data_IF_132422175564
#
_entry.id   IF_132422175564
#
_cell.length_a   1.000
_cell.length_b   1.000
_cell.length_c   1.000
_cell.angle_alpha   90.00
_cell.angle_beta   90.00
_cell.angle_gamma   90.00
#
_symmetry.space_group_name_H-M   'P 1'
#
loop_
_entity.id
_entity.type
_entity.pdbx_description
1 polymer ?
#
# COMPACT_ATOMS: atom_id res chain seq x y z
N UNK A 1 29.91 48.03 18.80
CA UNK A 1 31.27 48.56 18.28
C UNK A 1 31.69 47.08 17.67
N UNK A 2 31.92 46.44 16.65
CA UNK A 2 32.25 45.87 15.74
C UNK A 2 33.22 45.61 15.58
N UNK A 3 33.62 43.90 15.29
CA UNK A 3 34.98 43.88 14.71
C UNK A 3 34.13 42.55 13.63
N UNK A 4 34.96 43.05 12.08
CA UNK A 4 34.59 42.48 10.83
C UNK A 4 35.85 41.62 10.88
N UNK A 5 36.38 40.07 10.62
CA UNK A 5 37.01 39.12 10.32
C UNK A 5 37.36 39.42 8.80
N UNK A 6 38.45 39.80 8.87
CA UNK A 6 39.65 39.48 7.76
C UNK A 6 40.00 38.31 6.99
N UNK A 7 39.15 37.88 6.04
CA UNK A 7 39.08 36.70 5.26
C UNK A 7 40.74 36.91 4.87
N UNK A 8 41.74 35.74 5.50
CA UNK A 8 43.18 35.87 5.20
C UNK A 8 42.81 35.37 3.73
N UNK A 9 43.65 35.88 2.93
CA UNK A 9 43.72 35.60 1.50
C UNK A 9 45.11 34.88 1.37
N UNK A 10 44.85 33.27 0.95
CA UNK A 10 45.75 32.23 0.86
C UNK A 10 46.67 32.39 -0.20
N UNK A 11 48.32 33.04 -0.07
CA UNK A 11 48.90 33.57 -1.43
C UNK A 11 49.40 32.30 -2.11
N UNK A 12 49.13 31.65 -3.22
CA UNK A 12 49.14 30.72 -4.13
C UNK A 12 50.48 30.82 -4.41
N UNK A 13 51.45 30.39 -4.54
CA UNK A 13 52.69 30.44 -5.31
C UNK A 13 52.94 30.53 -6.57
N UNK A 14 53.07 31.72 -7.26
CA UNK A 14 53.32 32.13 -8.69
C UNK A 14 54.08 30.56 -9.28
N UNK A 15 53.62 30.07 -10.03
CA UNK A 15 54.27 29.37 -11.03
C UNK A 15 55.80 29.25 -11.50
N UNK A 16 56.55 28.67 -11.14
CA UNK A 16 58.16 28.97 -11.95
C UNK A 16 57.98 28.99 -13.10
N UNK A 17 58.96 29.60 -13.84
CA UNK A 17 59.27 29.16 -15.81
C UNK A 17 58.89 27.89 -15.76
N UNK A 18 60.06 27.21 -15.28
CA UNK A 18 60.15 26.06 -15.58
C UNK A 18 58.79 24.64 -15.46
N UNK A 19 58.25 24.75 -14.49
CA UNK A 19 56.41 24.16 -14.47
C UNK A 19 56.03 24.62 -15.00
N UNK A 20 55.57 25.83 -16.09
CA UNK A 20 55.20 26.45 -17.15
C UNK A 20 55.37 25.63 -18.36
N UNK A 21 56.93 25.26 -18.57
CA UNK A 21 57.49 24.53 -19.66
C UNK A 21 57.00 23.20 -19.46
N UNK A 22 57.07 22.59 -18.25
CA UNK A 22 56.68 21.52 -18.24
C UNK A 22 55.08 20.79 -18.10
N UNK A 23 54.33 21.88 -18.49
CA UNK A 23 52.52 21.72 -18.68
C UNK A 23 52.07 21.39 -17.26
N UNK A 24 52.84 21.40 -16.32
CA UNK A 24 52.36 21.30 -14.93
C UNK A 24 51.17 22.40 -14.43
N UNK A 25 51.74 23.05 -14.68
CA UNK A 25 51.11 24.97 -14.36
C UNK A 25 49.46 24.72 -14.52
N UNK A 26 49.34 24.67 -16.03
CA UNK A 26 48.49 24.77 -16.69
C UNK A 26 47.56 23.45 -16.62
N UNK A 27 48.38 22.03 -16.10
CA UNK A 27 47.30 20.82 -15.24
C UNK A 27 46.75 21.46 -13.64
N UNK A 28 47.48 22.29 -13.13
CA UNK A 28 47.25 22.68 -12.04
C UNK A 28 46.03 23.65 -12.01
N UNK A 29 46.16 25.22 -12.92
CA UNK A 29 45.26 25.49 -13.47
C UNK A 29 43.67 24.88 -13.40
N UNK A 30 44.20 23.97 -14.09
CA UNK A 30 42.65 23.48 -15.22
C UNK A 30 42.08 22.61 -13.44
N UNK A 31 42.07 21.95 -12.78
CA UNK A 31 42.16 21.16 -11.69
C UNK A 31 41.70 22.33 -10.38
N UNK A 32 42.05 23.38 -10.58
CA UNK A 32 41.75 24.68 -9.85
C UNK A 32 40.38 25.39 -10.17
N UNK A 33 40.32 25.78 -11.50
CA UNK A 33 39.01 25.97 -12.00
C UNK A 33 37.75 25.07 -11.88
N UNK A 34 38.19 23.67 -12.26
CA UNK A 34 36.99 22.62 -11.75
C UNK A 34 36.79 22.17 -10.59
N UNK A 35 37.64 22.42 -9.47
CA UNK A 35 37.34 22.58 -8.36
C UNK A 35 36.69 24.11 -7.66
N UNK A 36 36.76 25.20 -8.29
CA UNK A 36 35.67 26.17 -8.14
C UNK A 36 34.35 26.06 -8.74
N UNK A 37 34.60 25.58 -10.08
CA UNK A 37 33.08 25.60 -10.57
C UNK A 37 32.56 24.19 -9.83
N UNK A 38 33.15 23.34 -9.41
CA UNK A 38 32.28 22.42 -8.54
C UNK A 38 31.90 22.74 -6.87
N UNK A 39 32.95 23.86 -6.93
CA UNK A 39 32.39 24.47 -5.25
C UNK A 39 31.36 25.47 -5.34
N UNK A 40 31.26 26.09 -6.94
CA UNK A 40 30.11 26.99 -7.13
C UNK A 40 28.89 26.32 -7.48
N UNK A 41 28.87 25.13 -8.04
CA UNK A 41 27.59 24.64 -8.70
C UNK A 41 26.99 24.02 -7.06
N UNK A 42 27.96 23.35 -6.40
CA UNK A 42 26.93 23.46 -4.80
C UNK A 42 26.90 24.08 -4.14
N UNK A 43 27.31 25.43 -4.05
CA UNK A 43 26.80 26.72 -3.39
C UNK A 43 25.24 27.04 -4.28
N UNK A 44 25.23 27.50 -5.50
CA UNK A 44 23.97 27.22 -6.18
C UNK A 44 22.93 26.27 -5.47
N UNK A 45 23.24 25.49 -5.40
CA UNK A 45 22.32 23.92 -5.54
C UNK A 45 21.99 24.33 -3.95
N UNK A 46 22.94 24.57 -2.97
CA UNK A 46 22.91 24.77 -1.86
C UNK A 46 21.48 26.13 -1.53
N UNK A 47 21.69 27.39 -2.17
CA UNK A 47 20.97 28.31 -2.20
C UNK A 47 19.92 28.52 -2.99
N UNK A 48 19.80 27.13 -4.14
CA UNK A 48 18.71 27.17 -4.67
C UNK A 48 17.56 26.20 -3.58
N UNK A 49 17.53 25.10 -2.97
CA UNK A 49 17.65 24.54 -1.63
C UNK A 49 16.85 25.22 -0.70
N UNK A 50 17.66 26.56 -0.60
CA UNK A 50 17.10 27.36 0.64
C UNK A 50 16.52 28.32 -0.06
N UNK A 51 15.55 28.40 -1.19
CA UNK A 51 14.80 29.73 -1.94
C UNK A 51 13.62 28.68 -2.27
N UNK A 52 13.42 27.40 -2.09
CA UNK A 52 12.20 26.52 -2.03
C UNK A 52 11.42 27.30 -0.86
N UNK A 53 9.93 27.55 -1.45
CA UNK A 53 8.83 27.71 -0.46
C UNK A 53 8.67 26.10 0.35
N UNK A 54 8.12 26.36 1.60
CA UNK A 54 7.96 25.07 1.91
C UNK A 54 6.85 24.75 1.37
N UNK A 55 6.92 23.45 0.85
CA UNK A 55 5.60 22.70 0.06
C UNK A 55 4.48 22.70 1.14
N UNK A 56 3.98 23.14 1.71
CA UNK A 56 2.65 22.67 2.17
C UNK A 56 1.89 21.70 1.87
N UNK A 57 1.25 20.63 2.73
CA UNK A 57 0.28 19.73 2.34
C UNK A 57 -1.11 19.97 2.81
N UNK A 58 -2.31 19.97 2.04
CA UNK A 58 -3.58 19.96 2.85
C UNK A 58 -4.26 18.60 2.80
N UNK A 59 -4.91 18.03 4.00
CA UNK A 59 -5.65 17.05 4.20
C UNK A 59 -6.82 17.37 4.26
N UNK A 60 -7.69 16.58 3.49
CA UNK A 60 -9.54 16.28 3.29
C UNK A 60 -9.56 15.51 3.70
N UNK A 61 -10.27 14.96 4.61
CA UNK A 61 -10.83 13.76 5.24
C UNK A 61 -12.05 13.73 6.28
N UNK A 62 -12.14 11.96 6.06
CA UNK A 62 -13.94 11.92 6.60
C UNK A 62 -13.22 10.14 7.35
N UNK A 63 -14.13 9.56 7.91
CA UNK A 63 -14.40 8.39 8.59
C UNK A 63 -15.38 8.07 7.25
N UNK A 64 -15.12 7.09 6.63
CA UNK A 64 -15.11 5.76 5.44
C UNK A 64 -14.44 4.29 5.88
N UNK A 65 -15.78 3.51 5.76
CA UNK A 65 -15.31 2.13 5.27
C UNK A 65 -14.83 1.80 7.24
N UNK A 66 -15.29 2.20 8.13
CA UNK A 66 -14.79 1.57 9.43
C UNK A 66 -13.47 2.51 9.80
N UNK A 67 -12.62 2.94 8.91
CA UNK A 67 -11.37 4.19 9.10
C UNK A 67 -11.22 5.31 8.22
N UNK A 68 -10.12 6.20 8.78
CA UNK A 68 -9.90 7.37 7.91
C UNK A 68 -9.75 7.19 6.84
N UNK A 69 -10.59 8.05 5.93
CA UNK A 69 -10.19 7.93 4.82
C UNK A 69 -9.81 9.33 4.38
N UNK A 70 -8.45 9.69 3.58
CA UNK A 70 -8.09 11.14 3.53
C UNK A 70 -6.99 11.06 2.60
N UNK A 71 -7.56 12.52 1.82
CA UNK A 71 -6.83 12.76 0.91
C UNK A 71 -5.61 13.68 0.99
N UNK A 72 -4.66 13.67 0.41
CA UNK A 72 -3.28 14.96 0.78
C UNK A 72 -3.07 15.44 -0.48
N UNK A 73 -3.26 16.79 -0.61
CA UNK A 73 -2.86 17.54 -1.95
C UNK A 73 -1.82 18.65 -1.81
N UNK A 74 -1.14 18.90 -2.54
CA UNK A 74 -0.12 19.87 -2.57
C UNK A 74 -1.33 21.45 -2.23
N UNK A 75 -0.48 22.19 -1.72
CA UNK A 75 -1.72 23.27 -1.18
C UNK A 75 -0.97 24.44 -2.26
N UNK A 76 -2.09 24.80 -3.05
CA UNK A 76 -2.33 25.80 -4.18
C UNK A 76 -1.62 25.31 -5.48
N UNK A 77 -1.64 24.04 -5.62
CA UNK A 77 -1.39 23.63 -6.72
C UNK A 77 -2.97 23.60 -7.92
N UNK A 78 -3.62 23.33 -7.14
CA UNK A 78 -5.35 23.18 -7.70
C UNK A 78 -6.04 23.71 -6.83
N UNK A 79 -6.80 25.42 -7.38
CA UNK A 79 -7.44 26.41 -6.50
C UNK A 79 -8.84 25.15 -5.88
N UNK A 80 -9.41 24.15 -7.07
CA UNK A 80 -10.42 23.11 -6.82
C UNK A 80 -10.22 22.30 -5.86
N UNK A 81 -9.17 21.85 -5.46
CA UNK A 81 -8.38 20.81 -5.14
C UNK A 81 -9.13 20.36 -3.76
N UNK A 82 -9.58 21.13 -3.66
CA UNK A 82 -10.61 21.09 -1.52
C UNK A 82 -11.46 20.09 -1.85
N UNK A 83 -12.12 20.60 -3.24
CA UNK A 83 -13.75 20.53 -3.25
C UNK A 83 -13.76 19.31 -4.08
N UNK A 84 -12.96 19.19 -4.70
CA UNK A 84 -12.15 17.49 -5.62
C UNK A 84 -12.13 16.61 -4.93
N UNK A 85 -11.54 17.23 -3.74
CA UNK A 85 -10.89 15.68 -2.72
C UNK A 85 -12.80 15.42 -1.78
N UNK A 86 -13.05 16.57 -1.53
CA UNK A 86 -14.50 16.58 -0.84
C UNK A 86 -15.76 15.32 -2.04
N UNK A 87 -15.80 15.57 -2.91
CA UNK A 87 -17.05 14.87 -4.25
C UNK A 87 -15.93 13.81 -3.94
N UNK A 88 -14.22 13.18 -4.44
CA UNK A 88 -13.96 11.51 -4.02
C UNK A 88 -14.71 11.17 -2.34
N UNK A 89 -14.26 11.78 -1.70
CA UNK A 89 -14.87 11.64 -0.36
C UNK A 89 -16.40 10.76 -0.65
N UNK A 90 -17.28 11.58 -1.23
CA UNK A 90 -18.69 11.74 -1.15
C UNK A 90 -18.71 9.94 -2.12
N UNK A 91 -17.70 9.57 -3.36
CA UNK A 91 -18.15 8.37 -4.01
C UNK A 91 -17.70 7.45 -2.96
N UNK A 92 -16.41 7.38 -1.53
CA UNK A 92 -16.21 6.83 -0.95
C UNK A 92 -17.57 6.09 -0.17
N UNK A 93 -17.85 7.19 0.23
CA UNK A 93 -19.31 6.91 1.32
C UNK A 93 -20.32 6.24 0.27
N UNK A 94 -20.38 6.55 -1.28
CA UNK A 94 -21.39 5.55 -1.82
C UNK A 94 -20.82 4.14 -2.07
N UNK A 95 -19.67 3.73 -2.19
CA UNK A 95 -18.99 2.81 -2.18
C UNK A 95 -18.99 2.33 -1.41
N UNK A 96 -19.06 2.46 -0.09
CA UNK A 96 -19.08 1.68 1.28
C UNK A 96 -20.78 1.54 1.40
N UNK A 97 -21.58 2.48 1.22
CA UNK A 97 -23.21 2.09 1.20
C UNK A 97 -23.52 0.66 0.81
N UNK A 98 -22.90 0.91 -0.89
CA UNK A 98 -22.85 -0.52 -2.07
C UNK A 98 -22.75 -1.79 -1.35
N UNK A 99 -20.99 -1.95 -0.94
CA UNK A 99 -19.55 -2.84 -0.77
C UNK A 99 -20.30 -3.26 0.86
N UNK A 100 -20.90 -2.79 1.25
CA UNK A 100 -21.01 -3.43 2.80
C UNK A 100 -22.22 -4.66 3.13
N UNK A 101 -21.58 -5.16 3.80
CA UNK A 101 -21.55 -6.79 4.43
C UNK A 101 -23.01 -6.39 5.61
N UNK A 102 -22.85 -5.25 6.59
CA UNK A 102 -23.25 -5.09 7.40
C UNK A 102 -24.41 -4.35 7.11
N UNK A 103 -25.18 -3.71 6.25
CA UNK A 103 -26.32 -2.94 5.67
C UNK A 103 -27.46 -4.17 4.81
N UNK A 104 -28.09 -4.37 5.35
CA UNK A 104 -29.29 -5.59 4.27
C UNK A 104 -29.47 -4.96 3.09
N UNK A 105 -29.62 -3.41 2.78
CA UNK A 105 -29.94 -2.87 1.36
C UNK A 105 -28.96 -2.58 0.74
N UNK A 106 -27.37 -2.81 1.15
CA UNK A 106 -26.47 -2.82 0.20
C UNK A 106 -26.73 -3.76 -1.17
N UNK A 107 -26.40 -3.24 -2.45
CA UNK A 107 -26.02 -4.12 -3.31
C UNK A 107 -25.51 -5.50 -3.22
N UNK A 108 -24.23 -5.62 -2.01
CA UNK A 108 -23.48 -6.58 -1.98
C UNK A 108 -24.33 -7.54 -0.77
N UNK A 109 -25.26 -7.10 0.15
CA UNK A 109 -26.06 -7.99 0.55
C UNK A 109 -27.02 -8.54 -0.18
N UNK A 110 -27.75 -7.64 -0.81
CA UNK A 110 -28.85 -8.50 -1.88
C UNK A 110 -28.48 -9.25 -2.96
N UNK A 111 -26.76 -9.36 -3.47
CA UNK A 111 -26.84 -10.33 -3.92
C UNK A 111 -26.46 -11.60 -3.04
N UNK A 112 -25.50 -10.95 -2.03
CA UNK A 112 -25.61 -12.55 -0.91
C UNK A 112 -26.61 -13.53 -0.79
N UNK A 113 -27.68 -12.28 -0.91
CA UNK A 113 -29.28 -13.29 -0.44
C UNK A 113 -30.02 -13.95 -1.51
N UNK A 114 -29.51 -13.66 -2.98
CA UNK A 114 -29.98 -14.45 -3.47
C UNK A 114 -29.49 -14.77 -4.76
N UNK A 115 -28.29 -14.76 -5.07
CA UNK A 115 -27.53 -15.14 -6.25
C UNK A 115 -27.46 -16.74 -5.98
N UNK A 116 -27.83 -17.70 -5.24
CA UNK A 116 -27.89 -19.42 -4.64
C UNK A 116 -28.86 -19.40 -5.00
N UNK A 117 -30.22 -18.35 -5.52
CA UNK A 117 -31.54 -18.83 -6.50
C UNK A 117 -31.63 -18.51 -7.77
N UNK A 118 -31.12 -17.44 -8.12
CA UNK A 118 -31.58 -16.84 -9.73
C UNK A 118 -29.82 -15.67 -9.68
N UNK A 119 -29.63 -15.73 -10.63
CA UNK A 119 -28.55 -14.92 -11.07
C UNK A 119 -28.98 -13.29 -11.08
N UNK A 120 -28.05 -12.38 -10.45
CA UNK A 120 -28.32 -11.53 -10.07
C UNK A 120 -27.52 -10.20 -11.07
N UNK A 121 -28.63 -9.33 -11.53
CA UNK A 121 -27.80 -8.58 -12.16
C UNK A 121 -27.23 -7.24 -11.57
N UNK A 122 -26.23 -6.95 -11.37
CA UNK A 122 -24.31 -5.88 -10.20
C UNK A 122 -24.41 -5.21 -11.16
N UNK A 123 -23.87 -3.90 -10.61
CA UNK A 123 -23.78 -2.69 -11.14
C UNK A 123 -22.13 -3.00 -11.59
N UNK A 124 -22.00 -2.58 -12.86
CA UNK A 124 -20.67 -2.70 -13.81
C UNK A 124 -18.90 -2.87 -12.67
N UNK A 125 -19.47 -1.90 -11.73
CA UNK A 125 -17.60 -1.44 -11.16
C UNK A 125 -17.64 -2.88 -9.86
N UNK A 126 -18.84 -3.10 -9.50
CA UNK A 126 -18.92 -4.11 -8.56
C UNK A 126 -18.42 -5.31 -9.49
N UNK A 127 -19.09 -6.13 -10.49
CA UNK A 127 -18.75 -6.93 -11.42
C UNK A 127 -17.19 -7.20 -11.65
N UNK A 128 -16.83 -5.92 -12.35
CA UNK A 128 -15.28 -6.10 -12.41
C UNK A 128 -14.44 -6.19 -11.83
N UNK A 129 -14.87 -5.57 -10.29
CA UNK A 129 -14.29 -5.96 -8.60
C UNK A 129 -14.44 -7.57 -8.25
N UNK A 130 -15.39 -8.26 -8.94
CA UNK A 130 -15.38 -9.45 -8.50
C UNK A 130 -14.86 -10.74 -9.27
N UNK A 131 -14.88 -9.86 -10.82
CA UNK A 131 -14.28 -10.74 -11.72
C UNK A 131 -12.23 -10.49 -11.70
N UNK A 132 -12.12 -9.24 -11.11
CA UNK A 132 -10.53 -9.16 -10.09
C UNK A 132 -10.23 -10.18 -9.14
N UNK A 133 -11.59 -10.26 -8.28
CA UNK A 133 -11.09 -10.95 -7.11
C UNK A 133 -11.10 -12.70 -7.39
N UNK A 134 -12.03 -13.01 -7.79
CA UNK A 134 -11.51 -14.06 -8.73
C UNK A 134 -10.27 -14.68 -9.52
N UNK A 135 -9.68 -13.71 -10.69
CA UNK A 135 -8.68 -14.03 -10.96
C UNK A 135 -6.74 -13.92 -10.10
N UNK A 136 -7.43 -13.38 -8.77
CA UNK A 136 -6.38 -13.00 -7.79
C UNK A 136 -6.55 -14.45 -7.00
N UNK A 137 -7.92 -15.08 -6.54
CA UNK A 137 -7.82 -16.42 -6.31
C UNK A 137 -7.04 -17.28 -7.14
N UNK A 138 -7.35 -17.35 -8.44
CA UNK A 138 -7.13 -18.65 -9.06
C UNK A 138 -5.00 -18.21 -8.95
N UNK A 139 -4.93 -16.97 -9.11
CA UNK A 139 -3.37 -16.58 -9.50
C UNK A 139 -2.79 -17.42 -7.80
N UNK A 140 -3.36 -16.94 -6.77
CA UNK A 140 -2.80 -17.24 -5.42
C UNK A 140 -3.29 -18.47 -4.81
N UNK A 141 -3.65 -19.50 -5.94
CA UNK A 141 -4.10 -21.05 -5.16
C UNK A 141 -4.74 -21.12 -4.35
N UNK A 142 -6.22 -19.91 -4.34
CA UNK A 142 -6.95 -19.88 -3.03
C UNK A 142 -7.00 -19.00 -2.13
N UNK A 143 -5.71 -18.58 -1.80
CA UNK A 143 -4.77 -17.94 -0.31
C UNK A 143 -6.00 -16.70 -0.46
N UNK A 144 -5.89 -15.99 -1.24
CA UNK A 144 -6.91 -14.80 -1.33
C UNK A 144 -8.51 -15.53 -1.75
N UNK A 145 -9.54 -15.21 -1.18
CA UNK A 145 -10.45 -15.49 -1.68
C UNK A 145 -11.95 -14.56 -1.06
N UNK A 146 -12.63 -14.15 -2.03
CA UNK A 146 -13.57 -13.32 -1.53
C UNK A 146 -14.90 -13.90 -0.65
N UNK A 147 -15.12 -15.21 -1.27
CA UNK A 147 -16.43 -16.05 -0.22
C UNK A 147 -15.79 -16.72 0.89
N UNK A 148 -14.86 -15.54 1.69
CA UNK A 148 -14.23 -15.94 3.07
C UNK A 148 -14.97 -15.70 4.17
N UNK A 149 -16.13 -15.26 3.58
CA UNK A 149 -17.45 -14.57 4.84
C UNK A 149 -18.27 -15.87 6.00
N UNK A 150 -18.70 -17.20 5.61
CA UNK A 150 -18.83 -18.14 6.41
C UNK A 150 -17.74 -18.57 7.40
N UNK A 151 -16.36 -18.13 6.75
CA UNK A 151 -15.44 -18.80 7.50
C UNK A 151 -15.02 -17.54 8.73
N UNK A 152 -15.10 -16.39 8.31
CA UNK A 152 -15.59 -15.36 9.41
C UNK A 152 -16.62 -15.25 10.15
N UNK A 153 -17.89 -15.63 9.79
CA UNK A 153 -19.00 -15.69 11.02
C UNK A 153 -18.08 -16.92 11.77
N UNK A 154 -17.93 -18.07 11.13
CA UNK A 154 -17.83 -19.50 11.99
C UNK A 154 -17.06 -18.57 13.53
N UNK A 155 -15.42 -18.33 12.72
CA UNK A 155 -14.83 -17.57 13.82
C UNK A 155 -15.09 -16.49 14.66
N UNK A 156 -16.09 -16.07 14.53
CA UNK A 156 -16.54 -14.82 15.71
C UNK A 156 -16.06 -13.54 14.92
N UNK A 157 -15.46 -13.14 13.80
CA UNK A 157 -14.36 -11.80 13.38
C UNK A 157 -15.62 -11.04 12.77
N UNK A 158 -16.58 -11.61 11.93
CA UNK A 158 -17.70 -10.84 11.88
C UNK A 158 -18.14 -9.66 12.95
N UNK A 159 -18.44 -9.85 13.86
CA UNK A 159 -18.81 -9.17 15.22
C UNK A 159 -17.84 -8.93 16.04
N UNK A 160 -16.88 -8.75 15.86
CA UNK A 160 -15.18 -8.84 16.34
C UNK A 160 -15.12 -9.23 17.27
N UNK A 161 -15.88 -10.34 17.86
CA UNK A 161 -16.16 -11.01 19.12
C UNK A 161 -14.73 -12.42 19.53
N UNK A 162 -14.67 -12.68 18.07
CA UNK A 162 -13.71 -13.69 18.08
C UNK A 162 -13.88 -14.68 19.00
N UNK A 163 -14.37 -16.43 18.52
CA UNK A 163 -14.40 -17.45 18.87
C UNK A 163 -13.55 -18.94 18.37
N UNK A 164 -13.05 -19.30 18.87
CA UNK A 164 -13.00 -20.90 18.68
C UNK A 164 -14.55 -21.78 18.03
N UNK A 165 -14.43 -21.89 16.56
CA UNK A 165 -15.40 -22.90 15.79
C UNK A 165 -15.72 -24.39 16.57
N UNK A 166 -16.62 -24.74 16.47
CA UNK A 166 -16.63 -26.47 16.96
C UNK A 166 -16.00 -26.90 15.57
N UNK A 167 -15.72 -28.18 15.14
CA UNK A 167 -15.14 -28.88 13.77
C UNK A 167 -15.77 -28.91 12.83
N UNK A 168 -17.30 -29.41 13.46
CA UNK A 168 -18.31 -29.18 12.66
C UNK A 168 -18.86 -27.60 11.69
N UNK A 169 -18.55 -26.68 13.11
CA UNK A 169 -19.34 -25.40 12.04
C UNK A 169 -17.65 -25.24 10.98
N UNK A 170 -16.86 -25.45 11.41
CA UNK A 170 -15.52 -25.02 10.51
C UNK A 170 -15.75 -26.19 8.87
N UNK A 171 -16.02 -27.00 8.95
CA UNK A 171 -16.30 -27.79 8.13
C UNK A 171 -17.17 -27.42 7.23
N UNK A 172 -18.68 -27.42 8.11
CA UNK A 172 -20.07 -26.59 7.31
C UNK A 172 -19.39 -24.92 6.62
N UNK A 173 -18.54 -24.41 7.34
CA UNK A 173 -18.59 -22.82 6.46
C UNK A 173 -17.27 -23.11 5.53
N UNK A 174 -16.28 -24.27 5.59
CA UNK A 174 -15.36 -24.39 4.57
C UNK A 174 -15.96 -24.85 3.45
N UNK A 175 -17.39 -26.01 3.27
CA UNK A 175 -17.77 -26.44 2.09
C UNK A 175 -18.13 -25.00 1.44
N UNK A 176 -18.75 -24.13 1.84
CA UNK A 176 -19.46 -22.64 1.60
C UNK A 176 -18.34 -21.63 0.67
N UNK A 177 -17.03 -22.21 1.30
CA UNK A 177 -15.88 -21.12 0.58
C UNK A 177 -14.70 -21.61 -0.71
N UNK A 178 -14.70 -20.50 -1.36
CA UNK A 178 -14.17 -20.83 -2.37
C UNK A 178 -14.79 -20.27 -4.03
N UNK A 179 -13.47 -19.61 -4.41
CA UNK A 179 -13.48 -18.94 -5.54
C UNK A 179 -15.20 -19.66 -6.98
N UNK A 180 -14.72 -20.61 -6.80
CA UNK A 180 -15.10 -21.47 -7.78
C UNK A 180 -16.85 -22.26 -7.62
N UNK A 181 -17.62 -21.53 -6.54
CA UNK A 181 -18.82 -21.15 -6.59
C UNK A 181 -19.55 -19.97 -6.91
N UNK A 182 -18.54 -19.28 -7.35
CA UNK A 182 -19.13 -18.14 -7.83
C UNK A 182 -18.96 -18.17 -9.59
N UNK A 183 -20.11 -17.89 -9.90
CA UNK A 183 -20.74 -17.82 -11.84
C UNK A 183 -20.72 -16.45 -11.94
N UNK A 184 -20.25 -15.72 -12.82
CA UNK A 184 -19.53 -14.63 -13.75
C UNK A 184 -20.42 -14.51 -14.89
N UNK A 185 -21.50 -13.62 -15.05
CA UNK A 185 -21.92 -13.92 -16.92
C UNK A 185 -21.44 -12.48 -17.25
N UNK A 186 -20.21 -12.17 -18.08
CA UNK A 186 -20.09 -10.72 -18.83
C UNK A 186 -21.03 -10.53 -19.71
N UNK A 187 -21.69 -11.06 -20.39
CA UNK A 187 -22.72 -10.77 -21.74
C UNK A 187 -24.09 -10.10 -20.62
N UNK A 188 -24.18 -10.64 -19.48
CA UNK A 188 -25.60 -9.96 -19.26
C UNK A 188 -25.22 -9.71 -17.49
N UNK A 189 -23.82 -9.35 -17.13
CA UNK A 189 -23.71 -8.97 -16.24
C UNK A 189 -23.97 -9.37 -14.94
N UNK A 190 -24.49 -10.71 -14.95
CA UNK A 190 -25.04 -11.07 -13.49
C UNK A 190 -23.73 -12.12 -12.84
N UNK A 191 -24.05 -12.03 -11.68
CA UNK A 191 -23.55 -13.02 -10.48
C UNK A 191 -24.44 -14.37 -10.14
N UNK A 192 -23.83 -15.39 -10.03
CA UNK A 192 -24.78 -16.35 -9.28
C UNK A 192 -23.83 -17.09 -8.28
N UNK A 193 -24.04 -17.86 -7.49
CA UNK A 193 -23.91 -18.86 -6.11
C UNK A 193 -23.76 -19.99 -7.07
N UNK A 194 -23.06 -21.19 -7.10
CA UNK A 194 -23.71 -22.91 -7.12
C UNK A 194 -23.94 -23.34 -6.18
N UNK A 195 -23.79 -22.69 -5.03
CA UNK A 195 -24.93 -23.35 -3.86
C UNK A 195 -25.19 -22.31 -2.70
N UNK A 196 -25.93 -22.86 -2.26
CA UNK A 196 -26.15 -21.93 -0.89
C UNK A 196 -25.66 -21.99 0.19
N UNK A 197 -25.33 -20.66 1.13
CA UNK A 197 -24.72 -20.00 1.92
C UNK A 197 -23.26 -19.68 1.33
N UNK A 198 -23.23 -19.33 0.29
CA UNK A 198 -21.77 -19.03 -0.15
C UNK A 198 -22.20 -17.25 -0.04
N UNK A 199 -21.15 -16.85 0.34
CA UNK A 199 -21.03 -15.38 0.84
C UNK A 199 -19.90 -14.32 0.52
N UNK A 200 -20.12 -13.61 -0.29
CA UNK A 200 -19.18 -12.60 -0.65
C UNK A 200 -18.13 -11.64 0.53
N UNK A 201 -17.54 -11.71 0.67
CA UNK A 201 -17.11 -10.50 1.51
C UNK A 201 -15.83 -9.13 1.18
N UNK A 202 -16.22 -8.23 0.47
CA UNK A 202 -14.80 -7.25 0.38
C UNK A 202 -13.77 -7.06 1.24
N UNK A 203 -13.87 -6.96 2.44
CA UNK A 203 -12.75 -6.64 3.37
C UNK A 203 -11.71 -6.75 3.04
N UNK A 204 -11.01 -7.41 2.23
CA UNK A 204 -9.75 -7.36 2.12
C UNK A 204 -9.20 -6.98 0.38
N UNK A 205 -10.07 -6.34 -0.06
CA UNK A 205 -10.00 -5.33 -1.52
C UNK A 205 -10.87 -4.46 -1.38
N UNK A 206 -11.67 -4.03 -0.95
CA UNK A 206 -12.92 -3.20 -0.66
C UNK A 206 -12.09 -1.66 -0.87
N UNK A 207 -11.41 -1.29 0.67
CA UNK A 207 -10.49 -0.16 0.78
C UNK A 207 -10.33 0.21 -0.18
N UNK A 208 -9.25 -0.49 -0.96
CA UNK A 208 -8.33 -0.69 -2.40
C UNK A 208 -9.05 -0.22 -3.09
N UNK A 209 -9.74 -0.46 -3.95
CA UNK A 209 -11.14 -0.38 -4.72
C UNK A 209 -11.43 1.27 -4.36
N UNK A 210 -12.01 1.41 -3.16
CA UNK A 210 -12.54 2.91 -2.80
C UNK A 210 -11.28 4.02 -3.02
N UNK A 211 -10.14 3.44 -3.30
CA UNK A 211 -9.14 4.44 -3.07
C UNK A 211 -8.61 4.89 -4.79
N UNK A 212 -8.90 3.33 -5.78
CA UNK A 212 -8.99 3.17 -7.01
C UNK A 212 -9.89 4.05 -7.64
N UNK A 213 -11.00 4.00 -7.49
CA UNK A 213 -12.40 5.25 -7.77
C UNK A 213 -12.16 6.42 -7.25
N UNK A 214 -11.56 6.84 -6.24
CA UNK A 214 -10.85 8.27 -5.93
C UNK A 214 -10.44 8.78 -6.53
N UNK A 215 -9.25 8.04 -6.48
CA UNK A 215 -8.05 8.74 -7.42
C UNK A 215 -8.40 8.86 -9.09
N UNK A 216 -9.40 8.13 -9.44
CA UNK A 216 -9.95 8.16 -10.67
C UNK A 216 -10.65 9.13 -10.81
N UNK A 217 -11.89 9.71 -9.88
CA UNK A 217 -12.21 10.98 -9.87
C UNK A 217 -11.57 11.99 -9.66
N UNK A 218 -10.26 12.04 -8.95
CA UNK A 218 -8.89 13.21 -9.14
C UNK A 218 -8.86 13.50 -10.48
N UNK A 219 -8.14 12.43 -10.61
CA UNK A 219 -7.63 12.22 -12.53
C UNK A 219 -8.33 13.13 -12.93
N UNK A 220 -9.50 12.64 -13.19
CA UNK A 220 -10.68 13.20 -13.96
C UNK A 220 -11.15 14.82 -14.29
N UNK A 221 -10.85 15.70 -12.98
CA UNK A 221 -10.73 16.66 -12.60
C UNK A 221 -9.07 17.31 -12.60
N UNK A 222 -8.12 16.54 -13.54
CA UNK A 222 -6.79 17.12 -13.66
C UNK A 222 -6.19 17.33 -12.59
N UNK A 223 -6.51 16.82 -11.78
CA UNK A 223 -5.30 16.51 -9.82
C UNK A 223 -4.74 15.32 -10.56
N UNK A 224 -2.77 15.76 -10.53
CA UNK A 224 -1.95 14.74 -11.04
C UNK A 224 -1.37 14.47 -9.59
N UNK A 225 -1.21 15.37 -9.03
CA UNK A 225 -0.47 15.00 -7.42
C UNK A 225 -0.90 14.81 -6.17
N UNK A 226 -1.19 13.77 -5.68
CA UNK A 226 -2.01 13.73 -4.47
C UNK A 226 -1.72 12.34 -3.91
N UNK A 227 -1.72 12.21 -2.58
CA UNK A 227 -1.47 10.94 -1.61
C UNK A 227 -3.13 10.56 -1.29
N UNK A 228 -3.34 9.11 -1.42
CA UNK A 228 -5.28 9.16 -0.65
C UNK A 228 -4.76 7.79 0.15
N UNK A 229 -5.70 8.06 1.68
CA UNK A 229 -5.00 6.42 2.21
C UNK A 229 -6.65 6.10 2.73
N UNK A 230 -6.73 5.05 2.85
CA UNK A 230 -7.59 4.37 3.89
C UNK A 230 -7.38 3.74 5.17
N UNK A 231 -7.18 4.27 5.91
CA UNK A 231 -7.13 4.10 7.61
C UNK A 231 -4.90 3.80 7.30
N UNK A 232 -4.77 2.99 7.61
CA UNK A 232 -3.03 2.24 7.54
C UNK A 232 -2.52 1.25 6.75
N UNK A 233 -3.49 0.75 6.58
CA UNK A 233 -3.34 -0.35 5.46
C UNK A 233 -3.58 -0.24 3.93
N UNK A 234 -4.20 0.58 3.39
CA UNK A 234 -4.18 0.94 2.42
C UNK A 234 -3.76 2.39 1.74
N UNK A 235 -2.92 2.25 0.69
CA UNK A 235 -2.37 3.74 0.45
C UNK A 235 -2.66 3.64 -1.32
N UNK A 236 -2.88 5.29 -1.62
CA UNK A 236 -2.37 5.03 -3.52
C UNK A 236 -1.63 6.85 -3.14
N UNK A 237 -0.53 6.87 -3.72
CA UNK A 237 0.30 7.96 -4.36
C UNK A 237 0.16 7.91 -5.80
N UNK A 238 -0.16 9.26 -6.47
CA UNK A 238 -0.11 9.39 -8.01
C UNK A 238 0.74 11.14 -7.74
N UNK A 239 1.41 11.36 -9.04
CA UNK A 239 2.54 12.09 -8.83
C UNK A 239 3.53 12.14 -7.66
N UNK A 240 4.06 13.76 -7.33
CA UNK A 240 4.81 13.86 -6.33
C UNK A 240 4.47 14.56 -5.46
N UNK A 241 4.78 14.76 -4.06
CA UNK A 241 4.84 16.22 -3.45
C UNK A 241 5.78 17.29 -3.91
N UNK A 242 5.01 18.39 -4.03
CA UNK A 242 5.91 19.38 -4.46
C UNK A 242 7.04 20.12 -3.80
N UNK A 243 8.16 20.34 -3.81
CA UNK A 243 9.11 20.76 -3.65
C UNK A 243 10.39 19.83 -3.27
N UNK A 244 10.06 18.27 -3.74
CA UNK A 244 11.20 17.34 -3.69
C UNK A 244 12.15 17.19 -5.19
N UNK A 245 13.37 17.25 -4.95
CA UNK A 245 13.94 17.02 -6.12
C UNK A 245 13.24 15.47 -7.16
N UNK A 246 13.41 15.74 -8.37
CA UNK A 246 13.18 14.83 -9.43
C UNK A 246 13.80 13.56 -9.14
N UNK A 247 14.67 13.09 -8.71
CA UNK A 247 15.28 11.98 -8.47
C UNK A 247 13.97 11.26 -7.35
N UNK A 248 13.70 12.09 -5.93
CA UNK A 248 13.38 12.11 -5.18
C UNK A 248 11.95 12.31 -5.16
N UNK A 249 11.22 12.25 -6.43
CA UNK A 249 9.81 13.02 -6.73
C UNK A 249 9.21 11.36 -6.40
N UNK A 250 8.00 11.67 -5.72
CA UNK A 250 6.87 10.92 -5.04
C UNK A 250 6.50 10.74 -3.67
N UNK A 251 5.91 10.28 -3.46
CA UNK A 251 5.05 10.14 -1.57
C UNK A 251 5.62 8.82 -0.55
N UNK A 252 6.38 9.60 0.54
CA UNK A 252 7.08 8.76 1.34
C UNK A 252 6.49 8.39 2.12
N UNK A 253 6.04 6.98 2.35
CA UNK A 253 5.29 5.96 3.06
C UNK A 253 5.91 5.09 4.10
N UNK A 254 5.61 5.56 5.14
CA UNK A 254 6.45 4.57 6.51
C UNK A 254 5.62 2.57 6.58
N UNK A 255 6.66 1.70 6.37
CA UNK A 255 5.91 0.65 7.17
C UNK A 255 6.78 0.60 8.56
N UNK A 256 5.44 0.24 9.16
CA UNK A 256 5.96 -0.23 10.86
C UNK A 256 5.78 -1.01 11.05
N UNK A 257 6.88 -1.48 12.21
CA UNK A 257 6.66 -2.67 13.05
C UNK A 257 5.61 -3.10 13.90
N UNK A 258 4.72 -4.58 12.61
CA UNK A 258 3.18 -4.79 13.71
C UNK A 258 2.82 -4.66 15.20
N UNK A 259 4.02 -4.90 15.43
CA UNK A 259 3.69 -5.30 17.32
C UNK A 259 4.30 -4.09 17.93
N UNK A 260 5.43 -3.40 17.18
CA UNK A 260 5.71 -1.59 17.85
C UNK A 260 5.39 -0.64 16.97
N UNK A 261 4.10 -0.28 16.86
CA UNK A 261 3.96 1.00 15.84
C UNK A 261 4.46 1.78 15.60
N UNK A 262 5.33 2.79 17.12
CA UNK A 262 5.94 3.55 16.94
C UNK A 262 8.10 3.62 16.15
N UNK A 263 8.08 2.34 15.76
CA UNK A 263 9.18 1.67 15.41
C UNK A 263 8.83 1.70 13.79
N UNK A 264 10.00 2.15 12.56
CA UNK A 264 9.85 2.24 11.00
C UNK A 264 10.58 1.34 10.91
N UNK A 265 10.48 0.73 10.28
CA UNK A 265 11.08 -0.67 9.71
C UNK A 265 11.43 -0.39 7.94
N UNK A 266 10.80 0.40 7.12
CA UNK A 266 11.17 0.92 5.74
C UNK A 266 10.70 1.99 6.06
N UNK A 267 10.84 3.00 4.38
CA UNK A 267 10.71 4.14 3.94
C UNK A 267 10.54 3.61 2.42
N UNK A 268 9.18 3.60 2.10
CA UNK A 268 8.77 3.52 0.72
C UNK A 268 8.16 4.66 -0.48
N UNK A 269 8.54 5.11 -1.14
CA UNK A 269 8.25 5.96 -2.26
C UNK A 269 7.27 5.26 -2.97
N UNK A 270 6.26 5.97 -3.32
CA UNK A 270 5.03 5.67 -3.91
C UNK A 270 5.01 6.79 -5.08
N UNK A 271 4.92 6.18 -6.60
CA UNK A 271 4.85 7.28 -7.78
C UNK A 271 3.76 6.29 -8.42
N UNK A 272 3.22 7.09 -8.59
CA UNK A 272 1.86 6.37 -9.71
C UNK A 272 1.65 4.62 -9.22
N UNK A 273 1.78 4.75 -7.67
CA UNK A 273 1.92 3.19 -7.08
C UNK A 273 0.65 3.08 -5.71
N UNK A 274 0.24 2.29 -5.49
CA UNK A 274 -0.39 1.57 -4.81
C UNK A 274 0.25 0.30 -3.23
N UNK A 275 0.00 0.68 -1.95
CA UNK A 275 0.43 -0.20 -1.24
C UNK A 275 -0.34 -0.61 -0.07
N UNK A 276 -0.89 -1.87 -0.09
CA UNK A 276 -1.74 -2.65 0.80
C UNK A 276 -1.09 -3.12 1.72
N UNK A 277 -1.64 -2.96 2.79
CA UNK A 277 -0.78 -3.82 4.27
C UNK A 277 -1.99 -4.76 4.66
N UNK A 278 -1.02 -6.36 4.95
CA UNK A 278 -2.41 -6.97 5.88
C UNK A 278 -1.78 -7.33 7.40
N UNK A 279 -2.18 -7.62 8.07
CA UNK A 279 -1.91 -7.98 9.73
C UNK A 279 -2.57 -8.43 10.67
N UNK A 280 -2.53 -8.92 11.78
CA UNK A 280 -3.09 -9.50 12.55
C UNK A 280 -3.33 -8.97 13.57
N UNK A 281 -2.69 -7.68 13.90
CA UNK A 281 -2.14 -7.06 14.84
C UNK A 281 -3.60 -5.92 15.72
N UNK A 282 -4.33 -5.73 14.80
CA UNK A 282 -5.53 -5.08 15.12
C UNK A 282 -6.86 -5.72 15.94
N UNK A 283 -6.98 -7.26 15.45
CA UNK A 283 -7.80 -8.25 15.15
C UNK A 283 -7.75 -9.40 15.65
N UNK A 284 -7.79 -10.04 16.96
CA UNK A 284 -7.49 -11.51 17.51
C UNK A 284 -7.84 -11.96 18.35
N UNK A 285 -7.94 -13.06 19.43
CA UNK A 285 -7.88 -13.60 20.47
C UNK A 285 -7.62 -14.26 20.60
N UNK A 286 -7.10 -15.01 22.16
CA UNK A 286 -6.47 -15.31 22.51
C UNK A 286 -7.18 -17.09 23.20
N UNK A 287 -6.22 -18.34 22.53
CA UNK A 287 -6.81 -19.14 23.08
C UNK A 287 -5.71 -20.56 23.12
N UNK A 288 -5.61 -21.05 24.54
CA UNK A 288 -4.86 -21.60 24.77
C UNK A 288 -3.29 -20.94 24.64
N UNK A 289 -3.23 -19.81 25.04
CA UNK A 289 -2.30 -18.92 25.38
C UNK A 289 -1.59 -18.88 23.21
N UNK A 290 -2.29 -18.98 22.46
CA UNK A 290 -2.18 -19.06 21.23
C UNK A 290 -3.06 -18.08 20.32
N UNK A 291 -2.04 -16.86 19.48
CA UNK A 291 -3.10 -15.79 19.45
C UNK A 291 -3.36 -15.98 17.97
N UNK A 292 -4.59 -15.44 18.05
CA UNK A 292 -5.58 -16.40 16.58
C UNK A 292 -6.42 -14.83 16.10
N UNK A 293 -5.60 -14.69 14.36
CA UNK A 293 -5.63 -14.05 14.17
C UNK A 293 -7.03 -13.64 13.48
N UNK A 294 -7.54 -12.59 12.64
CA UNK A 294 -8.90 -12.71 11.51
C UNK A 294 -8.55 -13.00 10.40
N UNK A 295 -7.17 -12.98 9.54
CA UNK A 295 -6.39 -13.36 8.57
C UNK A 295 -6.96 -14.75 8.53
N UNK A 296 -7.59 -15.45 7.73
CA UNK A 296 -7.88 -16.95 7.67
C UNK A 296 -7.54 -17.27 6.36
N UNK A 297 -6.93 -18.10 6.51
CA UNK A 297 -6.26 -19.50 4.91
C UNK A 297 -7.60 -19.79 4.73
N UNK A 298 -8.75 -19.64 3.50
CA UNK A 298 -10.01 -20.17 2.95
C UNK A 298 -9.51 -21.93 2.62
N UNK A 299 -8.50 -22.13 2.37
CA UNK A 299 -8.15 -23.13 2.30
C UNK A 299 -8.48 -24.56 3.47
N UNK A 300 -7.69 -24.14 4.47
CA UNK A 300 -7.53 -24.94 5.87
C UNK A 300 -8.81 -24.47 6.99
N UNK A 301 -9.08 -23.20 7.00
CA UNK A 301 -10.39 -22.13 7.51
C UNK A 301 -9.39 -22.26 8.71
N UNK A 302 -8.24 -22.05 8.85
CA UNK A 302 -7.73 -21.73 10.15
C UNK A 302 -7.29 -20.40 10.01
N UNK A 303 -6.48 -19.66 11.11
CA UNK A 303 -6.05 -18.39 11.05
C UNK A 303 -4.46 -18.49 10.61
N UNK A 304 -3.73 -17.71 9.34
CA UNK A 304 -2.56 -17.78 9.01
C UNK A 304 -1.91 -17.30 10.46
N UNK A 305 -0.26 -18.05 10.35
CA UNK A 305 0.32 -17.42 11.40
C UNK A 305 1.78 -17.76 10.94
N UNK A 306 2.06 -17.70 9.58
CA UNK A 306 3.81 -17.55 9.64
C UNK A 306 4.09 -15.98 8.87
N UNK A 307 3.15 -15.18 9.00
CA UNK A 307 3.99 -13.54 8.67
C UNK A 307 2.72 -13.02 9.74
N UNK A 308 3.83 -11.47 10.41
CA UNK A 308 3.40 -10.70 11.08
C UNK A 308 2.65 -9.59 10.37
N UNK A 309 3.09 -9.46 9.45
CA UNK A 309 2.66 -8.35 8.42
C UNK A 309 2.75 -8.90 7.12
N UNK A 310 2.37 -8.17 5.84
CA UNK A 310 2.77 -8.27 4.38
C UNK A 310 2.49 -7.22 3.96
N UNK A 311 2.96 -6.16 3.36
CA UNK A 311 3.16 -5.11 2.85
C UNK A 311 3.17 -4.96 1.07
N UNK A 312 2.56 -4.97 0.33
CA UNK A 312 2.57 -5.34 -1.30
C UNK A 312 2.43 -3.95 -1.96
N UNK A 313 3.31 -3.79 -2.89
CA UNK A 313 3.13 -2.56 -3.67
C UNK A 313 3.08 -3.03 -4.60
N UNK A 314 2.00 -2.53 -5.51
CA UNK A 314 0.87 -2.98 -6.85
C UNK A 314 0.36 -1.74 -8.14
N UNK A 315 0.47 -2.07 -9.06
CA UNK A 315 -0.13 -0.89 -10.11
C UNK A 315 -1.83 -0.14 -9.34
N UNK A 316 -2.60 -0.52 -8.90
CA UNK A 316 -3.77 0.01 -8.13
C UNK A 316 -4.03 -0.70 -6.84
N UNK A 317 -4.75 -0.05 -6.19
CA UNK A 317 -4.70 -0.72 -4.72
C UNK A 317 -5.60 -1.05 -4.23
N UNK A 318 -6.76 -1.95 -5.17
CA UNK A 318 -7.49 -2.87 -4.88
C UNK A 318 -6.43 -4.06 -5.11
N UNK A 319 -5.81 -3.87 -6.29
CA UNK A 319 -4.78 -5.20 -6.42
C UNK A 319 -3.75 -5.52 -5.04
N UNK A 320 -2.72 -4.57 -4.84
CA UNK A 320 -2.39 -4.17 -3.30
C UNK A 320 -2.58 -4.74 -1.90
N UNK A 321 -4.19 -4.27 -1.56
CA UNK A 321 -5.16 -5.01 -0.77
C UNK A 321 -4.80 -6.51 -0.88
N UNK A 322 -5.55 -6.90 -1.88
CA UNK A 322 -6.00 -8.50 -2.09
C UNK A 322 -4.69 -9.39 -1.97
N UNK A 323 -3.59 -8.60 -3.12
CA UNK A 323 -2.29 -9.67 -2.90
C UNK A 323 -1.99 -9.80 -1.26
N UNK A 324 -2.17 -8.46 -0.60
CA UNK A 324 -1.31 -8.57 0.94
C UNK A 324 -1.79 -9.24 1.97
N UNK A 325 -2.98 -9.65 1.42
CA UNK A 325 -3.64 -10.54 2.53
C UNK A 325 -3.46 -12.13 1.67
N UNK A 326 -3.58 -12.33 0.19
CA UNK A 326 -2.64 -13.72 -0.12
C UNK A 326 -1.31 -14.04 0.22
N UNK A 327 -0.39 -12.89 0.30
CA UNK A 327 0.73 -12.97 1.07
C UNK A 327 1.56 -13.24 2.08
N UNK A 328 -0.10 -12.41 2.63
CA UNK A 328 0.11 -12.97 4.27
C UNK A 328 -0.20 -14.47 5.03
N UNK A 329 -1.20 -15.07 3.89
CA UNK A 329 -1.78 -16.53 4.02
C UNK A 329 -0.39 -17.31 3.19
N UNK A 330 -0.17 -17.10 1.99
CA UNK A 330 1.02 -17.75 0.62
C UNK A 330 2.35 -18.04 1.87
N UNK A 331 2.82 -17.00 2.52
CA UNK A 331 4.06 -17.07 3.07
C UNK A 331 5.25 -16.75 2.53
N UNK A 332 6.35 -16.86 2.95
CA UNK A 332 7.46 -16.25 2.46
C UNK A 332 7.42 -16.51 1.12
N UNK A 333 7.86 -18.24 1.01
CA UNK A 333 7.65 -18.81 -0.23
C UNK A 333 7.10 -18.67 -1.40
N UNK A 334 6.04 -18.73 -1.13
CA UNK A 334 4.72 -18.55 -2.28
C UNK A 334 5.26 -17.26 -2.21
N UNK A 335 4.75 -16.22 -1.84
CA UNK A 335 5.30 -14.49 -1.69
C UNK A 335 6.29 -14.67 -2.71
N UNK A 336 7.43 -15.27 -3.24
CA UNK A 336 8.47 -15.15 -3.89
C UNK A 336 8.40 -15.62 -4.97
N UNK A 337 7.37 -16.61 -4.98
CA UNK A 337 7.08 -17.66 -6.31
C UNK A 337 6.27 -16.08 -7.57
N UNK A 338 5.02 -15.76 -6.27
CA UNK A 338 4.39 -15.14 -7.03
C UNK A 338 4.64 -13.97 -8.00
N UNK A 339 6.05 -13.03 -7.02
CA UNK A 339 6.19 -11.56 -7.68
C UNK A 339 7.56 -12.10 -8.04
N UNK A 340 8.62 -13.59 -8.22
CA UNK A 340 9.12 -13.53 -9.66
C UNK A 340 8.02 -13.40 -11.07
N UNK A 341 6.99 -14.03 -11.02
CA UNK A 341 6.03 -14.15 -11.67
C UNK A 341 5.16 -13.09 -12.26
N UNK A 342 5.46 -12.25 -11.21
CA UNK A 342 4.93 -10.57 -11.30
C UNK A 342 5.73 -9.76 -11.38
N UNK A 343 6.95 -9.42 -11.99
CA UNK A 343 7.38 -8.49 -11.53
C UNK A 343 7.35 -7.00 -11.22
N UNK A 344 6.19 -6.56 -11.74
CA UNK A 344 5.30 -5.12 -11.40
C UNK A 344 5.14 -5.58 -10.07
N UNK A 345 5.29 -6.48 -9.02
CA UNK A 345 4.70 -6.60 -8.06
C UNK A 345 5.87 -6.58 -6.54
N UNK A 346 5.86 -5.57 -5.76
CA UNK A 346 6.57 -5.82 -4.86
C UNK A 346 5.93 -5.94 -3.67
N UNK A 347 6.61 -6.58 -2.52
CA UNK A 347 6.75 -6.92 -1.32
C UNK A 347 7.47 -6.63 -0.15
N UNK A 348 6.71 -6.56 1.06
CA UNK A 348 7.69 -6.63 2.38
C UNK A 348 7.14 -7.19 3.38
N UNK A 349 7.44 -8.72 3.38
CA UNK A 349 7.09 -9.24 4.54
C UNK A 349 7.93 -8.87 6.00
N UNK A 350 6.93 -9.19 7.11
CA UNK A 350 7.34 -9.04 8.38
C UNK A 350 7.16 -10.46 9.14
N UNK A 351 8.17 -11.38 9.57
CA UNK A 351 8.16 -12.28 9.86
C UNK A 351 8.92 -12.89 11.12
N UNK A 352 7.91 -13.58 12.02
CA UNK A 352 8.95 -13.62 13.28
C UNK A 352 10.47 -14.36 13.16
N UNK A 353 11.12 -13.62 14.22
CA UNK A 353 12.78 -14.32 13.97
C UNK A 353 12.43 -15.14 15.26
N UNK A 354 13.52 -16.64 15.64
CA UNK A 354 13.80 -17.26 16.56
C UNK A 354 14.45 -16.78 17.64
N UNK A 355 14.75 -15.42 17.80
CA UNK A 355 14.76 -15.00 18.94
C UNK A 355 13.64 -14.07 19.68
N UNK A 356 12.92 -14.40 20.70
CA UNK A 356 11.54 -13.67 21.14
C UNK A 356 11.86 -12.15 20.85
N UNK A 357 10.92 -11.66 20.18
CA UNK A 357 10.32 -10.08 20.48
C UNK A 357 11.02 -9.73 18.59
N UNK A 358 12.32 -10.73 18.45
CA UNK A 358 12.53 -9.87 17.07
C UNK A 358 11.96 -10.02 15.72
N UNK A 359 12.32 -9.88 14.79
CA UNK A 359 11.57 -9.74 13.62
C UNK A 359 12.77 -9.52 11.88
N UNK A 360 12.29 -10.68 11.06
CA UNK A 360 12.91 -10.68 9.99
C UNK A 360 12.58 -9.75 8.67
N UNK A 361 13.04 -9.56 7.99
CA UNK A 361 12.16 -8.61 7.05
C UNK A 361 12.67 -9.59 5.76
N UNK A 362 11.70 -10.20 4.55
CA UNK A 362 11.65 -10.15 3.38
C UNK A 362 11.13 -9.36 2.36
N UNK A 363 12.32 -8.93 1.49
CA UNK A 363 12.11 -7.77 0.59
C UNK A 363 12.17 -8.54 -1.19
N UNK A 364 10.62 -8.68 -2.07
CA UNK A 364 10.72 -8.89 -3.30
C UNK A 364 10.39 -7.86 -4.03
N UNK A 365 10.81 -7.88 -5.23
CA UNK A 365 10.88 -7.07 -6.60
C UNK A 365 10.90 -5.17 -5.97
N UNK A 366 11.50 -4.80 -5.23
CA UNK A 366 11.73 -3.28 -4.81
C UNK A 366 13.27 -3.02 -4.98
N UNK A 367 13.59 -1.61 -5.76
CA UNK A 367 14.30 -1.12 -6.21
C UNK A 367 14.60 -0.69 -5.09
N UNK A 368 16.30 -0.35 -4.34
CA UNK A 368 16.52 0.39 -3.43
C UNK A 368 16.42 1.77 -3.24
N UNK A 369 15.76 2.50 -4.90
CA UNK A 369 14.97 3.80 -4.86
C UNK A 369 13.81 3.64 -4.63
N UNK A 370 13.24 3.04 -4.61
CA UNK A 370 11.33 2.15 -4.21
C UNK A 370 11.26 2.41 -2.50
N UNK A 371 12.53 1.50 -2.12
CA UNK A 371 11.93 0.74 -0.58
C UNK A 371 13.42 1.35 0.05
N UNK A 372 13.29 1.83 1.11
CA UNK A 372 14.90 2.45 2.03
C UNK A 372 14.24 1.18 3.94
N UNK A 373 15.16 0.45 3.51
CA UNK A 373 14.98 -0.77 4.93
C UNK A 373 16.07 0.61 5.48
N UNK A 374 15.19 0.82 7.08
CA UNK A 374 15.28 1.64 7.96
C UNK A 374 16.55 0.84 9.27
N UNK A 375 16.79 -0.45 9.02
CA UNK A 375 17.63 -1.29 9.92
C UNK A 375 18.12 -2.34 8.88
N UNK A 376 19.03 -2.35 8.46
CA UNK A 376 19.71 -3.45 7.36
C UNK A 376 19.82 -4.81 8.02
N UNK A 377 20.17 -4.77 8.95
CA UNK A 377 19.96 -6.31 10.06
C UNK A 377 19.15 -6.84 10.21
N UNK A 378 17.84 -7.15 9.93
CA UNK A 378 16.69 -7.49 9.82
C UNK A 378 16.68 -7.85 8.31
N UNK A 379 17.07 -7.65 7.14
CA UNK A 379 16.88 -8.41 6.19
C UNK A 379 17.42 -9.91 5.41
N UNK A 380 16.49 -10.46 5.27
CA UNK A 380 17.00 -12.22 4.88
C UNK A 380 17.04 -11.94 2.81
#
# INVERSE_FOLDING_TARGET
LEERGVAAVTDSPIPSRRDFLAGRAVSQAAQAAARAAADQALAEQAEASQRRPPSYVLHVGRPVMACEFEIMLNAGEHPEGPDAALRALDLADALEAQLTVYRDTSELSRLNARAAAEPVLVEKGLFDLLALALRIGEETDAAFDVTSGPLSKAWGFYRRAGRLPSETELAAARERVGHRHLILDADRQTVAFRQTGVEINLGAIGKGYALDRCAASLLREGIANFLIHGGTSSILGRGSRAGLPEQESGWIVAVRHPLRPEQRLAEVRLRDRALGTSGSASQFFFHQGRRLGHILDPRTGWPAEQVLSATVLAPTAALADALSTAFYVLGPEGTQAYCAAHPEIGAILILPDSRAGATRLMVANLADAECRLLDENARI
#
